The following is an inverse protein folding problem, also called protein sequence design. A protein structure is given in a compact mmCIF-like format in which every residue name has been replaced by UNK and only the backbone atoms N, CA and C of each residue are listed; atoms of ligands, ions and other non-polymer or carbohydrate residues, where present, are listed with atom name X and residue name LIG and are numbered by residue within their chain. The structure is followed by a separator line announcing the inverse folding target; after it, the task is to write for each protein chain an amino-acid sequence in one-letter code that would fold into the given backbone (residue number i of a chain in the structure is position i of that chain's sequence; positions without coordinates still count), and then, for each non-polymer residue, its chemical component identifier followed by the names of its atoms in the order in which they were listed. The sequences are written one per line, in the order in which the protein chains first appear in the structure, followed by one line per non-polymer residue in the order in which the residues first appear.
data_IF_878080195946
#
_entry.id   IF_878080195946
#
_cell.length_a   1.000
_cell.length_b   1.000
_cell.length_c   1.000
_cell.angle_alpha   90.00
_cell.angle_beta   90.00
_cell.angle_gamma   90.00
#
_symmetry.space_group_name_H-M   'P 1'
#
loop_
_entity.id
_entity.type
_entity.pdbx_description
1 polymer ?
#
# COMPACT_ATOMS: atom_id res chain seq x y z
N UNK A 1 27.05 -8.02 10.44
CA UNK A 1 26.64 -6.65 10.05
C UNK A 1 25.34 -6.34 10.39
N UNK A 2 24.77 -5.89 10.88
CA UNK A 2 23.20 -5.54 11.26
C UNK A 2 22.59 -4.81 9.90
N UNK A 3 21.70 -5.35 8.94
CA UNK A 3 21.14 -4.11 8.39
C UNK A 3 20.99 -3.25 9.03
N UNK A 4 20.63 -1.84 8.79
CA UNK A 4 19.78 -0.91 9.59
C UNK A 4 18.11 -1.01 8.95
N UNK A 5 17.88 -2.40 9.86
CA UNK A 5 16.00 -2.54 10.15
C UNK A 5 15.70 -0.81 10.29
N UNK A 6 15.55 -0.12 9.13
CA UNK A 6 14.73 1.38 9.19
C UNK A 6 13.36 0.72 9.34
N UNK A 7 13.25 1.56 11.05
CA UNK A 7 12.05 1.27 11.35
C UNK A 7 11.31 2.51 11.22
N UNK A 8 10.85 2.83 9.99
CA UNK A 8 9.97 3.69 8.88
C UNK A 8 8.99 3.46 9.64
N UNK A 9 8.47 4.98 9.82
CA UNK A 9 7.14 5.03 9.92
C UNK A 9 6.10 3.95 8.70
N UNK A 10 5.06 3.68 9.12
CA UNK A 10 4.07 2.77 7.57
C UNK A 10 3.71 4.33 7.02
N UNK A 11 3.82 5.34 7.45
CA UNK A 11 3.54 6.40 6.52
C UNK A 11 4.53 7.22 5.79
N UNK A 12 5.86 6.97 6.19
CA UNK A 12 7.26 7.36 5.31
C UNK A 12 7.62 6.39 4.28
N UNK A 13 7.17 5.02 5.40
CA UNK A 13 7.60 3.65 4.28
C UNK A 13 6.70 4.10 3.08
N UNK A 14 5.09 4.29 3.17
CA UNK A 14 4.04 4.52 1.86
C UNK A 14 4.44 5.70 1.52
N UNK A 15 4.81 6.71 1.39
CA UNK A 15 5.16 7.43 1.06
C UNK A 15 6.33 7.33 -0.26
N UNK A 16 7.58 6.80 0.58
CA UNK A 16 8.38 6.16 -0.62
C UNK A 16 7.91 5.00 -1.63
N UNK A 17 7.01 4.10 -1.19
CA UNK A 17 6.37 3.13 -1.82
C UNK A 17 5.64 3.62 -3.23
N UNK A 18 5.09 4.60 -2.72
CA UNK A 18 4.28 5.17 -3.97
C UNK A 18 4.81 5.96 -4.59
N UNK A 19 5.57 7.36 -3.81
CA UNK A 19 6.43 7.93 -4.60
C UNK A 19 5.75 9.35 -5.24
N UNK A 20 5.88 10.57 -5.90
CA UNK A 20 5.55 11.64 -6.24
C UNK A 20 5.19 11.47 -7.23
N UNK A 21 3.17 12.17 -7.60
CA UNK A 21 2.66 12.69 -6.79
C UNK A 21 1.99 11.60 -5.88
N UNK A 22 1.92 11.64 -4.23
CA UNK A 22 0.74 11.05 -3.38
C UNK A 22 -0.59 11.08 -3.31
N UNK A 23 -0.61 10.14 -4.22
CA UNK A 23 -2.72 10.03 -4.66
C UNK A 23 -3.22 8.36 -3.82
N UNK A 24 -4.76 8.76 -3.56
CA UNK A 24 -5.22 7.19 -3.42
C UNK A 24 -5.18 6.26 -4.72
N UNK A 25 -4.72 6.59 -5.52
CA UNK A 25 -5.33 5.72 -6.71
C UNK A 25 -4.12 5.62 -7.56
N UNK A 26 -3.01 6.23 -7.35
CA UNK A 26 -1.49 5.82 -7.51
C UNK A 26 -1.17 4.46 -6.41
N UNK A 27 -1.46 4.84 -5.43
CA UNK A 27 -1.48 3.72 -3.89
C UNK A 27 -2.22 2.50 -4.52
N UNK A 28 -2.94 2.75 -4.81
CA UNK A 28 -3.78 1.21 -5.57
C UNK A 28 -3.01 0.23 -6.75
N UNK A 29 -2.51 1.45 -7.74
CA UNK A 29 -2.47 0.65 -8.86
C UNK A 29 -0.82 -0.01 -8.38
N UNK A 30 0.01 0.59 -7.59
CA UNK A 30 0.97 0.37 -6.31
C UNK A 30 0.57 -1.00 -5.76
N UNK A 31 -0.58 -1.14 -4.84
CA UNK A 31 -1.06 -2.23 -4.52
C UNK A 31 -1.21 -3.33 -4.99
N UNK A 32 -2.23 -3.02 -6.64
CA UNK A 32 -2.29 -4.05 -7.58
C UNK A 32 -1.02 -4.72 -8.16
N UNK A 33 -0.46 -3.68 -8.47
CA UNK A 33 0.67 -4.24 -9.01
C UNK A 33 2.13 -4.94 -7.65
N UNK A 34 1.68 -5.32 -6.61
CA UNK A 34 2.67 -6.25 -5.89
C UNK A 34 2.31 -7.82 -6.36
N UNK A 35 3.64 -8.06 -6.13
CA UNK A 35 3.65 -9.40 -6.74
C UNK A 35 2.87 -10.53 -5.61
N UNK A 36 2.77 -10.14 -4.09
CA UNK A 36 2.23 -10.38 -2.89
C UNK A 36 1.49 -10.23 -2.55
N UNK A 37 0.14 -10.24 -3.26
CA UNK A 37 -1.47 -10.36 -2.43
C UNK A 37 -1.94 -10.13 -1.63
N UNK A 38 -1.19 -11.00 -0.51
CA UNK A 38 -1.48 -10.88 0.69
C UNK A 38 -0.98 -9.90 1.34
N UNK A 39 0.37 -9.17 1.07
CA UNK A 39 1.08 -8.19 1.48
C UNK A 39 0.08 -6.69 1.26
N UNK A 40 -0.51 -6.83 -0.07
CA UNK A 40 -1.27 -5.65 -1.08
C UNK A 40 -2.20 -5.94 0.20
N UNK A 41 -2.93 -6.37 0.64
CA UNK A 41 -4.25 -6.74 1.23
C UNK A 41 -4.11 -6.04 2.97
N UNK A 42 -2.99 -6.54 3.08
CA UNK A 42 -2.46 -6.04 4.84
C UNK A 42 -2.31 -4.99 4.71
N UNK A 43 -1.60 -4.50 3.38
CA UNK A 43 -1.43 -3.03 3.37
C UNK A 43 -2.51 -1.46 3.51
N UNK A 44 -3.29 -2.40 2.21
CA UNK A 44 -4.86 -2.29 2.42
C UNK A 44 -5.67 -1.62 3.63
N UNK A 45 -5.63 -2.80 3.91
CA UNK A 45 -6.43 -2.84 5.58
C UNK A 45 -5.92 -1.57 6.49
N UNK A 46 -4.31 -1.81 6.80
CA UNK A 46 -3.40 -0.42 7.27
C UNK A 46 -4.34 0.71 6.78
N UNK A 47 -4.31 0.70 6.05
CA UNK A 47 -4.51 2.24 4.90
C UNK A 47 -5.59 2.69 5.00
N UNK A 48 -7.01 2.00 5.25
CA UNK A 48 -8.30 2.47 5.89
C UNK A 48 -8.72 2.07 7.20
N UNK A 49 -7.60 2.22 8.27
CA UNK A 49 -7.67 1.89 9.12
C UNK A 49 -7.06 2.98 10.11
N UNK A 50 -6.17 3.34 8.77
CA UNK A 50 -5.20 5.10 9.63
C UNK A 50 -6.23 6.55 9.85
N UNK A 51 -6.02 6.67 10.47
CA UNK A 51 -7.13 8.04 10.50
C UNK A 51 -6.88 9.40 10.03
N UNK A 52 -5.71 9.60 8.95
CA UNK A 52 -5.60 10.72 8.87
C UNK A 52 -5.87 10.42 6.97
N UNK A 53 -5.22 9.08 6.56
CA UNK A 53 -5.10 8.57 5.45
C UNK A 53 -6.23 8.02 4.94
N UNK A 54 -7.08 7.15 5.63
CA UNK A 54 -8.41 5.81 5.67
C UNK A 54 -9.52 6.85 5.17
N UNK A 55 -9.60 8.32 5.11
CA UNK A 55 -10.73 9.02 4.32
C UNK A 55 -10.41 8.88 2.76
N UNK A 56 -9.55 9.30 2.79
CA UNK A 56 -8.89 9.41 1.42
C UNK A 56 -9.18 8.23 0.66
N UNK A 57 -9.28 6.68 1.33
CA UNK A 57 -9.62 6.21 0.64
C UNK A 57 -11.08 5.14 0.68
N UNK A 58 -11.98 5.83 1.24
CA UNK A 58 -12.92 5.62 1.32
C UNK A 58 -14.12 5.76 0.21
N UNK A 59 -14.64 5.06 -0.52
CA UNK A 59 -15.11 4.71 -1.53
C UNK A 59 -14.19 3.97 -2.36
N UNK A 60 -12.84 3.61 -2.44
CA UNK A 60 -12.18 3.38 -3.01
C UNK A 60 -11.74 1.77 -3.26
N UNK A 61 -11.69 1.36 -4.31
CA UNK A 61 -11.58 -0.48 -4.19
C UNK A 61 -10.39 -1.07 -4.63
N UNK A 62 -9.43 -1.97 -3.80
CA UNK A 62 -8.44 -2.45 -4.22
C UNK A 62 -8.98 -3.79 -4.90
N UNK A 63 -8.92 -3.68 -6.24
CA UNK A 63 -8.95 -4.99 -7.10
C UNK A 63 -7.84 -6.01 -7.11
N UNK A 64 -7.53 -6.90 -6.48
CA UNK A 64 -6.73 -7.80 -6.19
C UNK A 64 -6.39 -8.49 -7.24
N UNK A 65 -6.64 -8.54 -8.65
CA UNK A 65 -6.39 -9.57 -9.88
C UNK A 65 -5.50 -10.83 -9.04
N UNK A 66 -5.91 -11.80 -8.52
CA UNK A 66 -5.61 -12.91 -8.62
C UNK A 66 -5.23 -13.93 -10.12
N UNK A 67 -3.61 -12.89 -10.87
CA UNK A 67 -2.63 -13.51 -11.41
C UNK A 67 -2.68 -14.65 -10.77
N UNK A 68 -3.67 -15.90 -10.94
CA UNK A 68 -3.30 -17.00 -10.96
C UNK A 68 -2.45 -17.59 -12.20
N UNK A 69 -1.25 -17.48 -12.07
CA UNK A 69 -0.31 -18.48 -13.14
C UNK A 69 -1.16 -18.60 -14.15
N UNK A 70 -1.01 -17.93 -14.98
CA UNK A 70 -1.12 -18.96 -16.54
C UNK A 70 0.21 -19.48 -16.79
#
# INVERSE_FOLDING_TARGET
MSEPQIQMSFRTWLLFFVGDPFTPERVIEKLQSLEDQAKAKQIWQRLKRDRVLGDDFKGLRLNLHNKAKE
#
